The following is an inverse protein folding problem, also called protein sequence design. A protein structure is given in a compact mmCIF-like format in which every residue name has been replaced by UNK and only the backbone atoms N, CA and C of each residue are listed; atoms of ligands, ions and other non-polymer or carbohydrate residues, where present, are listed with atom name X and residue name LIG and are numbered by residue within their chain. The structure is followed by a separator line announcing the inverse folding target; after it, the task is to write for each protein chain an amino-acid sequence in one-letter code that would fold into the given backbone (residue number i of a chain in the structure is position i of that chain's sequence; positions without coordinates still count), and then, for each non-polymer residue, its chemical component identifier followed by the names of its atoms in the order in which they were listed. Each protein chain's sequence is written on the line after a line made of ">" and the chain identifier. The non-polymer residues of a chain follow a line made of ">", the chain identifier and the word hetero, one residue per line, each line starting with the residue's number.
data_IF_629170722783
#
_entry.id   IF_629170722783
#
_cell.length_a   1.000
_cell.length_b   1.000
_cell.length_c   1.000
_cell.angle_alpha   90.00
_cell.angle_beta   90.00
_cell.angle_gamma   90.00
#
_symmetry.space_group_name_H-M   'P 1'
#
loop_
_entity.id
_entity.type
_entity.pdbx_description
1 polymer ?
#
# COMPACT_ATOMS: atom_id res chain seq x y z
N UNK A 1 -11.34 -11.00 -14.93
CA UNK A 1 -11.37 -9.93 -14.26
C UNK A 1 -10.04 -10.67 -13.17
N UNK A 2 -8.96 -9.42 -12.65
CA UNK A 2 -8.18 -9.81 -12.04
C UNK A 2 -8.39 -9.62 -10.84
N UNK A 3 -8.89 -8.64 -10.33
CA UNK A 3 -9.46 -8.40 -9.03
C UNK A 3 -10.86 -8.95 -8.73
N UNK A 4 -11.24 -9.23 -7.71
CA UNK A 4 -12.57 -10.46 -7.38
C UNK A 4 -13.53 -9.11 -7.61
N UNK A 5 -14.54 -9.59 -7.91
CA UNK A 5 -16.10 -8.85 -7.61
C UNK A 5 -16.76 -9.45 -6.47
N UNK A 6 -17.10 -8.49 -5.48
CA UNK A 6 -17.91 -9.13 -4.57
C UNK A 6 -18.55 -10.40 -3.92
N UNK A 7 -18.88 -11.14 -5.38
CA UNK A 7 -19.41 -12.44 -4.70
C UNK A 7 -18.72 -13.51 -5.80
N UNK A 8 -18.05 -14.46 -5.19
CA UNK A 8 -17.55 -15.43 -5.26
C UNK A 8 -17.68 -16.69 -7.06
N UNK A 9 -16.20 -15.96 -7.59
CA UNK A 9 -15.68 -16.67 -8.56
C UNK A 9 -14.61 -17.09 -7.62
N UNK A 10 -14.94 -18.15 -7.32
CA UNK A 10 -13.23 -18.91 -7.39
C UNK A 10 -12.64 -19.47 -8.60
N UNK A 11 -12.34 -18.55 -9.02
CA UNK A 11 -11.53 -18.62 -10.03
C UNK A 11 -10.09 -18.97 -9.28
N UNK A 12 -9.84 -20.39 -10.02
CA UNK A 12 -8.82 -21.04 -9.67
C UNK A 12 -7.65 -20.28 -10.49
N UNK A 13 -7.55 -19.10 -10.39
CA UNK A 13 -5.94 -18.14 -11.12
C UNK A 13 -5.06 -18.62 -9.59
N UNK A 14 -3.88 -18.92 -10.23
CA UNK A 14 -2.82 -18.88 -9.81
C UNK A 14 -2.23 -17.43 -9.31
N UNK A 15 -2.69 -16.47 -9.55
CA UNK A 15 -2.36 -15.45 -9.28
C UNK A 15 -3.56 -14.31 -9.07
N UNK A 16 -3.92 -14.48 -7.43
CA UNK A 16 -4.92 -13.41 -6.96
C UNK A 16 -4.30 -11.70 -7.07
N UNK A 17 -5.01 -11.17 -6.94
CA UNK A 17 -4.91 -9.21 -6.86
C UNK A 17 -5.35 -9.41 -5.66
N UNK A 18 -4.84 -8.17 -4.77
CA UNK A 18 -5.52 -7.55 -3.95
C UNK A 18 -7.00 -7.50 -3.89
N UNK A 19 -7.28 -7.39 -2.55
CA UNK A 19 -8.79 -6.89 -2.18
C UNK A 19 -8.94 -5.68 -2.60
N UNK A 20 -9.93 -4.92 -3.26
CA UNK A 20 -9.92 -3.33 -3.75
C UNK A 20 -10.42 -2.67 -2.62
N UNK A 21 -11.42 -3.44 -1.89
CA UNK A 21 -12.03 -2.64 -0.74
C UNK A 21 -11.06 -2.39 0.38
N UNK A 22 -10.06 -3.51 0.50
CA UNK A 22 -9.32 -3.43 1.57
C UNK A 22 -8.01 -1.98 1.31
N UNK A 23 -7.83 -1.74 0.09
CA UNK A 23 -6.98 -1.07 -0.62
C UNK A 23 -7.25 -0.01 -0.39
N UNK A 24 -8.92 0.29 -0.54
CA UNK A 24 -9.12 1.94 -0.67
C UNK A 24 -9.28 1.96 0.46
N UNK A 25 -9.46 1.37 1.33
CA UNK A 25 -10.02 1.65 3.10
C UNK A 25 -8.35 1.95 3.63
N UNK A 26 -7.14 1.41 3.53
CA UNK A 26 -5.94 1.53 4.45
C UNK A 26 -5.20 2.47 3.51
N UNK A 27 -5.16 2.46 2.22
CA UNK A 27 -4.19 3.28 1.39
C UNK A 27 -4.08 4.69 1.46
N UNK A 28 -3.27 5.56 1.30
CA UNK A 28 -3.28 7.03 0.72
C UNK A 28 -4.41 6.88 -0.75
N UNK A 29 -5.43 7.91 -0.80
CA UNK A 29 -6.05 7.97 -2.43
C UNK A 29 -4.96 8.62 -2.97
N UNK A 30 -4.57 9.55 -3.04
CA UNK A 30 -3.17 9.95 -3.37
C UNK A 30 -2.45 9.04 -4.10
N UNK A 31 -1.85 8.36 -3.37
CA UNK A 31 -0.92 7.05 -3.86
C UNK A 31 -1.94 6.24 -4.68
N UNK A 32 -3.11 5.55 -4.15
CA UNK A 32 -3.87 5.21 -4.94
C UNK A 32 -4.30 5.31 -6.71
N UNK A 33 -4.35 6.76 -6.81
CA UNK A 33 -4.22 7.79 -7.69
C UNK A 33 -3.26 7.36 -9.40
N UNK A 34 -2.16 7.91 -8.20
CA UNK A 34 -0.48 7.54 -8.87
C UNK A 34 -0.43 5.89 -9.53
N UNK A 35 -1.08 5.31 -8.08
CA UNK A 35 -0.33 3.52 -8.74
C UNK A 35 -0.98 2.98 -9.93
N UNK A 36 -2.33 3.46 -9.85
CA UNK A 36 -3.64 3.59 -10.85
C UNK A 36 -3.31 4.20 -12.42
N UNK A 37 -2.63 5.22 -12.15
CA UNK A 37 -2.39 6.03 -13.23
C UNK A 37 -1.04 5.83 -14.12
N UNK A 38 -0.25 4.98 -13.46
CA UNK A 38 0.82 4.30 -13.51
C UNK A 38 2.17 3.35 -12.46
N UNK A 39 1.25 2.21 -12.65
CA UNK A 39 1.38 1.22 -11.54
C UNK A 39 3.08 0.66 -12.16
N UNK A 40 3.77 0.56 -13.08
CA UNK A 40 5.06 0.24 -13.17
C UNK A 40 6.15 1.02 -12.87
N UNK A 41 5.68 2.74 -12.95
CA UNK A 41 6.90 3.99 -12.11
C UNK A 41 7.06 3.77 -10.84
N UNK A 42 5.49 3.39 -10.31
CA UNK A 42 5.78 3.59 -9.09
C UNK A 42 5.99 1.65 -8.25
N UNK A 43 6.12 0.77 -8.82
CA UNK A 43 6.16 -0.19 -8.25
C UNK A 43 7.06 -1.02 -9.22
N UNK A 44 8.25 -1.26 -9.85
CA UNK A 44 8.67 -1.73 -10.83
C UNK A 44 8.52 -3.33 -10.34
N UNK A 45 8.36 -4.35 -11.80
CA UNK A 45 8.01 -5.34 -11.21
C UNK A 45 6.56 -5.87 -10.64
N UNK A 46 5.54 -4.83 -10.68
CA UNK A 46 4.29 -4.97 -10.37
C UNK A 46 3.63 -5.31 -11.69
N UNK A 47 2.78 -6.87 -11.06
CA UNK A 47 2.02 -7.48 -12.11
C UNK A 47 0.52 -6.98 -12.65
N UNK A 48 0.29 -5.93 -12.02
CA UNK A 48 -1.03 -5.04 -12.25
C UNK A 48 -0.51 -4.77 -13.94
N UNK A 49 -1.48 -4.29 -15.37
CA UNK A 49 -1.19 -3.66 -16.19
C UNK A 49 -1.40 -2.36 -16.44
N UNK A 50 -0.45 -1.99 -16.88
CA UNK A 50 -0.92 -0.11 -17.75
C UNK A 50 -2.56 -0.37 -18.35
N UNK A 51 -3.45 0.16 -17.48
CA UNK A 51 -4.57 -0.25 -18.40
C UNK A 51 -4.82 1.32 -19.15
N UNK A 52 -4.02 2.34 -19.13
CA UNK A 52 -4.11 3.88 -19.86
C UNK A 52 -3.15 4.12 -20.89
N UNK A 53 -2.15 2.68 -20.83
CA UNK A 53 -1.54 2.50 -22.58
C UNK A 53 -1.94 3.73 -23.35
N UNK A 54 -1.02 4.37 -23.89
CA UNK A 54 -1.73 4.98 -25.25
C UNK A 54 -2.28 6.61 -25.27
N UNK A 55 -2.75 6.94 -23.48
CA UNK A 55 -3.37 7.63 -23.38
C UNK A 55 -2.28 8.72 -22.80
N UNK A 56 -2.26 10.10 -23.14
CA UNK A 56 -1.44 11.48 -22.35
C UNK A 56 -1.84 11.28 -20.93
N UNK A 57 -0.98 11.88 -20.69
CA UNK A 57 -0.51 12.01 -18.71
C UNK A 57 -1.95 12.37 -18.16
N UNK A 58 -2.31 13.76 -18.75
CA UNK A 58 -3.26 14.26 -18.10
C UNK A 58 -4.71 13.46 -17.92
N UNK A 59 -4.94 12.74 -19.08
CA UNK A 59 -5.67 11.99 -19.20
C UNK A 59 -5.72 10.62 -18.59
N UNK A 60 -4.61 9.85 -18.12
CA UNK A 60 -4.19 9.01 -17.39
C UNK A 60 -4.88 9.99 -15.93
N UNK A 61 -4.09 10.58 -15.56
CA UNK A 61 -4.46 10.96 -14.17
C UNK A 61 -5.92 11.18 -13.80
N UNK A 62 -6.80 11.61 -14.45
CA UNK A 62 -8.16 12.26 -14.54
C UNK A 62 -9.24 10.74 -14.67
N UNK A 63 -9.03 9.52 -15.11
CA UNK A 63 -9.02 8.60 -15.46
C UNK A 63 -9.10 7.98 -14.23
N UNK A 64 -7.86 7.99 -13.27
CA UNK A 64 -7.50 7.57 -12.47
C UNK A 64 -8.12 8.06 -10.75
N UNK A 65 -8.12 9.36 -11.26
CA UNK A 65 -8.83 9.94 -10.13
C UNK A 65 -10.15 9.65 -9.78
N UNK A 66 -10.88 9.49 -10.92
CA UNK A 66 -12.32 8.70 -11.27
C UNK A 66 -12.55 7.94 -10.44
N UNK A 67 -11.54 6.74 -10.73
CA UNK A 67 -11.81 5.22 -10.69
C UNK A 67 -10.77 5.51 -8.67
N UNK A 68 -10.38 6.17 -8.44
CA UNK A 68 -10.02 6.21 -6.72
C UNK A 68 -11.17 6.90 -5.86
N UNK A 69 -12.00 7.93 -6.37
CA UNK A 69 -13.27 8.13 -5.96
C UNK A 69 -13.83 7.22 -6.21
N UNK A 70 -14.56 6.44 -7.60
CA UNK A 70 -15.42 5.37 -7.11
C UNK A 70 -14.74 4.38 -6.01
N UNK A 71 -13.38 3.78 -5.57
CA UNK A 71 -13.00 2.96 -5.07
C UNK A 71 -13.24 3.27 -3.65
N UNK A 72 -13.28 4.63 -3.06
CA UNK A 72 -13.18 5.18 -2.12
C UNK A 72 -14.60 5.81 -1.48
N UNK A 73 -15.47 5.70 -2.40
CA UNK A 73 -16.90 5.58 -2.30
C UNK A 73 -17.80 4.60 -1.00
N UNK A 74 -16.94 3.53 -1.86
CA UNK A 74 -17.50 1.88 -1.10
C UNK A 74 -17.06 2.01 -0.22
N UNK A 75 -16.39 2.35 0.16
CA UNK A 75 -15.42 2.22 1.53
C UNK A 75 -15.35 3.46 2.54
N UNK A 76 -15.26 3.05 3.67
CA UNK A 76 -14.57 4.72 4.57
C UNK A 76 -13.26 4.56 4.81
N UNK A 77 -12.57 5.33 4.07
CA UNK A 77 -11.16 5.27 4.08
C UNK A 77 -10.50 5.97 5.12
N UNK A 78 -9.89 5.32 5.59
CA UNK A 78 -9.54 5.61 6.96
C UNK A 78 -7.97 6.21 6.97
N UNK A 79 -7.52 6.38 5.88
CA UNK A 79 -6.00 7.15 5.49
C UNK A 79 -5.90 8.14 6.85
N UNK A 80 -4.79 7.83 7.47
CA UNK A 80 -4.48 8.95 8.10
C UNK A 80 -2.94 9.11 8.07
N UNK A 81 -1.68 10.10 8.28
CA UNK A 81 -0.59 10.23 8.27
C UNK A 81 -0.25 8.93 9.82
N UNK A 82 0.80 8.16 9.83
CA UNK A 82 1.09 7.90 11.31
C UNK A 82 1.66 8.58 12.38
N UNK A 83 1.12 8.34 13.23
CA UNK A 83 1.50 9.14 14.40
C UNK A 83 2.48 8.03 15.23
N UNK A 84 3.57 8.43 15.56
CA UNK A 84 4.42 7.11 15.74
C UNK A 84 5.64 8.10 17.08
N UNK A 85 5.48 7.27 18.13
CA UNK A 85 6.40 7.41 19.35
C UNK A 85 8.02 7.54 19.15
N UNK A 86 9.05 7.92 19.89
CA UNK A 86 10.44 7.47 20.03
C UNK A 86 10.91 6.32 20.39
N UNK A 87 10.56 5.21 21.33
CA UNK A 87 10.16 4.07 21.58
C UNK A 87 9.96 3.19 20.67
N UNK A 88 8.89 3.10 20.13
CA UNK A 88 8.12 2.21 19.33
C UNK A 88 9.21 2.28 18.41
N UNK A 89 9.44 3.71 18.11
CA UNK A 89 10.78 3.73 16.35
C UNK A 89 11.73 2.77 16.85
N UNK A 90 12.61 3.24 18.13
CA UNK A 90 13.47 2.54 18.39
C UNK A 90 13.43 0.97 18.33
N UNK A 91 12.31 0.04 19.05
CA UNK A 91 12.09 -0.81 18.92
C UNK A 91 11.59 -1.77 17.60
N UNK A 92 11.30 -0.98 16.92
CA UNK A 92 10.92 -1.08 15.52
C UNK A 92 12.15 -1.68 14.63
N UNK A 93 13.15 -0.67 14.63
CA UNK A 93 14.43 -0.68 14.15
C UNK A 93 15.02 -1.94 14.49
N UNK A 94 15.16 -2.11 15.72
CA UNK A 94 15.81 -3.10 16.41
C UNK A 94 15.26 -4.57 15.81
N UNK A 95 13.92 -4.67 15.70
CA UNK A 95 13.25 -5.72 14.91
C UNK A 95 13.62 -6.11 13.80
N UNK A 96 13.19 -4.90 13.05
CA UNK A 96 13.29 -5.21 11.64
C UNK A 96 14.65 -5.39 11.22
N UNK A 97 15.58 -4.98 11.83
CA UNK A 97 17.45 -5.87 11.67
C UNK A 97 17.40 -6.84 12.08
N UNK A 98 16.88 -7.27 13.41
CA UNK A 98 17.14 -8.80 13.68
C UNK A 98 15.78 -10.25 13.32
N UNK A 99 14.96 -9.70 13.12
CA UNK A 99 13.69 -11.03 12.74
C UNK A 99 13.91 -11.41 11.77
N UNK A 100 14.95 -11.09 10.79
CA UNK A 100 15.14 -11.66 9.12
C UNK A 100 14.62 -10.95 7.84
N UNK A 101 13.82 -9.42 8.49
CA UNK A 101 13.15 -8.54 7.34
C UNK A 101 14.16 -8.16 6.23
N UNK A 102 15.60 -8.46 6.51
CA UNK A 102 16.53 -7.64 5.67
C UNK A 102 17.26 -8.68 5.00
N UNK A 103 16.86 -9.92 5.18
CA UNK A 103 17.46 -10.97 4.20
C UNK A 103 16.55 -10.98 3.14
N UNK A 104 15.24 -10.10 3.02
CA UNK A 104 14.78 -9.57 1.17
C UNK A 104 14.45 -8.22 1.42
N UNK A 105 14.90 -7.65 2.36
CA UNK A 105 14.68 -5.69 2.25
C UNK A 105 15.81 -5.48 2.52
N UNK A 106 16.16 -4.01 2.10
CA UNK A 106 16.97 -3.66 2.07
C UNK A 106 16.89 -3.03 3.44
N UNK A 107 18.50 -3.31 4.51
CA UNK A 107 18.29 -2.52 5.51
C UNK A 107 18.10 -0.59 5.67
N UNK A 108 17.34 -0.16 6.70
CA UNK A 108 16.97 0.84 6.92
C UNK A 108 18.82 1.55 7.98
N UNK A 109 18.61 3.00 7.59
CA UNK A 109 18.95 3.66 8.85
C UNK A 109 18.54 4.76 9.87
N UNK A 110 18.59 5.25 10.82
CA UNK A 110 17.87 5.39 11.64
C UNK A 110 17.14 6.69 11.33
N UNK A 111 17.18 6.99 9.76
CA UNK A 111 16.08 7.78 9.63
C UNK A 111 15.11 6.96 8.49
N UNK A 112 15.39 5.70 8.92
CA UNK A 112 13.94 4.92 7.69
C UNK A 112 14.34 4.86 6.71
N UNK A 113 15.94 5.28 6.03
CA UNK A 113 16.39 5.80 4.29
C UNK A 113 16.81 4.50 4.30
N UNK A 114 16.27 3.64 2.68
CA UNK A 114 17.39 2.69 2.63
C UNK A 114 18.47 2.95 2.13
N UNK A 115 19.08 1.78 2.73
CA UNK A 115 20.38 1.48 1.85
C UNK A 115 20.35 0.49 0.72
N UNK A 116 20.16 1.18 -0.48
CA UNK A 116 20.16 0.56 -2.02
C UNK A 116 21.28 -0.64 -1.98
N UNK A 117 20.48 -1.98 -1.77
CA UNK A 117 21.84 -3.18 -2.10
C UNK A 117 21.41 -3.91 -3.59
N UNK A 118 21.98 -4.09 -4.01
CA UNK A 118 21.45 -5.27 -5.44
C UNK A 118 21.24 -6.37 -4.82
N UNK A 119 19.47 -6.86 -5.76
CA UNK A 119 18.68 -7.80 -5.15
C UNK A 119 17.99 -7.74 -3.82
N UNK A 120 18.14 -6.56 -3.05
CA UNK A 120 17.13 -6.34 -2.22
C UNK A 120 15.64 -5.82 -2.84
N UNK A 121 14.48 -5.98 -2.05
CA UNK A 121 13.22 -5.74 -2.56
C UNK A 121 13.19 -4.70 -1.62
N UNK A 122 12.94 -3.32 -2.82
CA UNK A 122 12.97 -1.77 -1.92
C UNK A 122 11.38 -1.77 -1.75
N UNK A 123 11.31 -1.39 -0.35
CA UNK A 123 10.08 -0.97 0.00
C UNK A 123 9.64 0.55 -0.89
N UNK A 124 10.38 1.42 -0.67
CA UNK A 124 10.07 2.73 -0.93
C UNK A 124 10.11 3.63 0.14
N UNK A 125 8.52 4.60 -0.48
CA UNK A 125 7.68 5.51 0.89
C UNK A 125 7.04 5.01 1.12
N UNK A 126 7.03 4.37 2.27
CA UNK A 126 5.57 3.92 3.12
C UNK A 126 4.98 4.62 3.61
N UNK A 127 5.31 5.74 4.56
CA UNK A 127 4.66 6.68 5.09
C UNK A 127 3.55 7.44 4.12
N UNK A 128 4.17 7.59 2.59
CA UNK A 128 2.77 8.16 1.87
C UNK A 128 1.65 7.30 1.12
N UNK A 129 1.94 6.03 1.94
CA UNK A 129 0.98 4.63 1.05
C UNK A 129 0.28 4.40 2.48
N UNK A 130 0.75 4.17 3.33
CA UNK A 130 0.25 3.19 4.24
C UNK A 130 -0.72 4.13 5.45
N UNK A 131 -1.77 4.09 6.16
CA UNK A 131 -1.62 4.55 7.53
C UNK A 131 -1.42 3.25 8.21
N UNK A 132 -0.83 3.58 9.63
CA UNK A 132 -0.78 2.77 10.50
C UNK A 132 -1.12 1.10 10.44
N UNK A 133 -2.55 1.78 10.31
CA UNK A 133 -3.62 0.45 10.58
C UNK A 133 -3.65 -0.25 9.42
N UNK A 134 -3.08 0.12 8.12
CA UNK A 134 -2.93 -0.92 7.34
C UNK A 134 -1.25 -1.41 7.12
N UNK A 135 -0.96 -0.81 7.23
CA UNK A 135 0.55 -1.81 7.50
C UNK A 135 0.47 -2.60 8.78
N UNK A 136 -0.18 -2.15 9.48
CA UNK A 136 -0.05 -3.56 10.96
C UNK A 136 -0.61 -4.74 10.39
N UNK A 137 -2.02 -4.58 9.66
CA UNK A 137 -2.51 -5.62 9.32
C UNK A 137 -1.92 -6.45 8.21
N UNK A 138 -1.69 -5.40 7.24
CA UNK A 138 -0.22 -6.40 6.30
C UNK A 138 0.64 -6.87 7.00
N UNK A 139 1.48 -6.40 7.89
CA UNK A 139 2.54 -7.67 8.81
C UNK A 139 1.85 -8.57 9.16
N UNK A 140 0.90 -8.33 9.86
CA UNK A 140 0.66 -9.58 10.65
C UNK A 140 0.16 -10.83 9.44
N UNK A 141 -0.76 -10.37 8.62
CA UNK A 141 -1.53 -11.04 7.46
C UNK A 141 -1.41 -11.11 6.05
N UNK A 142 -0.03 -10.94 5.30
CA UNK A 142 0.96 -10.29 4.07
C UNK A 142 -0.11 -10.93 3.07
N UNK A 143 -0.32 -12.12 3.43
CA UNK A 143 -1.52 -13.28 2.43
C UNK A 143 -2.97 -12.85 1.98
N UNK A 144 -3.46 -12.62 3.38
CA UNK A 144 -4.86 -11.77 2.82
C UNK A 144 -5.24 -10.81 3.00
N UNK A 145 -4.02 -10.08 2.57
CA UNK A 145 -4.27 -8.35 2.40
C UNK A 145 -3.22 -8.76 0.65
N UNK A 146 -2.07 -9.08 0.25
CA UNK A 146 -2.10 -9.78 -1.01
C UNK A 146 -1.67 -11.06 -1.38
N UNK A 147 -2.65 -11.74 -1.46
CA UNK A 147 -3.29 -13.13 -1.65
C UNK A 147 -1.62 -14.01 -2.47
N UNK A 148 -1.27 -13.59 -3.26
CA UNK A 148 0.01 -13.50 -4.56
C UNK A 148 1.20 -13.08 -4.13
N UNK A 149 1.17 -12.33 -3.08
CA UNK A 149 2.54 -12.00 -1.93
C UNK A 149 3.74 -13.04 -2.13
N UNK A 150 4.63 -12.31 -1.96
CA UNK A 150 6.18 -13.17 -1.55
C UNK A 150 6.57 -13.29 -0.29
N UNK A 151 6.02 -12.13 -0.30
CA UNK A 151 6.61 -11.83 2.10
C UNK A 151 5.82 -12.94 2.57
N UNK A 152 6.35 -13.77 3.06
CA UNK A 152 6.44 -14.88 4.66
C UNK A 152 5.70 -13.77 5.48
N UNK A 153 4.63 -14.94 5.94
CA UNK A 153 4.24 -14.46 7.44
C UNK A 153 5.41 -15.16 8.55
N UNK A 154 5.71 -13.67 9.64
CA UNK A 154 6.77 -13.57 10.46
C UNK A 154 6.10 -13.96 11.69
N UNK A 155 4.94 -14.56 11.40
CA UNK A 155 4.35 -14.84 13.32
C UNK A 155 4.21 -14.01 13.96
N UNK A 156 4.61 -12.27 13.80
CA UNK A 156 4.76 -11.54 14.65
C UNK A 156 3.52 -11.02 16.19
N UNK A 157 3.52 -10.97 17.01
CA UNK A 157 2.85 -10.40 18.19
C UNK A 157 2.83 -9.04 17.79
N UNK A 158 1.44 -8.43 17.98
CA UNK A 158 0.57 -6.88 17.88
C UNK A 158 1.85 -6.26 18.47
N UNK A 159 2.43 -6.15 19.16
CA UNK A 159 3.30 -5.56 20.21
C UNK A 159 4.36 -5.15 19.11
N UNK A 160 5.23 -6.23 18.48
CA UNK A 160 6.35 -6.70 17.43
C UNK A 160 5.86 -5.71 16.69
N UNK A 161 4.20 -5.88 16.00
CA UNK A 161 4.15 -5.30 14.46
C UNK A 161 3.45 -3.45 14.59
N UNK A 162 3.52 -3.16 15.70
CA UNK A 162 3.05 -2.06 15.88
C UNK A 162 4.42 -1.12 15.75
N UNK A 163 5.82 -2.03 16.51
CA UNK A 163 6.58 -1.22 16.70
C UNK A 163 7.71 -1.05 14.67
N UNK A 164 7.17 -2.25 14.53
CA UNK A 164 8.00 -2.73 13.55
C UNK A 164 7.49 -1.39 12.23
N UNK A 165 5.78 -1.19 12.38
CA UNK A 165 5.13 -0.29 11.93
C UNK A 165 5.02 1.42 11.74
N UNK A 166 5.92 1.31 13.44
CA UNK A 166 6.34 3.19 13.88
C UNK A 166 7.75 3.06 13.30
N UNK A 167 8.90 2.54 13.05
CA UNK A 167 9.78 2.53 12.13
C UNK A 167 9.89 2.91 10.79
N UNK A 168 8.89 2.01 10.40
CA UNK A 168 8.68 1.84 9.07
C UNK A 168 8.46 3.28 8.25
N UNK A 169 7.26 3.71 9.12
CA UNK A 169 6.75 5.02 8.83
C UNK A 169 6.86 6.37 9.61
N UNK A 170 8.11 6.57 10.27
CA UNK A 170 8.69 7.38 11.11
C UNK A 170 9.08 8.88 10.32
N UNK A 171 8.77 8.60 9.13
CA UNK A 171 8.75 9.73 8.31
C UNK A 171 7.42 10.26 7.36
N UNK A 172 6.32 9.80 7.88
CA UNK A 172 5.14 10.27 7.88
C UNK A 172 4.97 11.69 7.90
N UNK A 173 4.19 12.68 6.69
CA UNK A 173 4.12 13.58 7.00
C UNK A 173 2.84 14.12 8.28
N UNK A 174 3.46 15.57 8.73
CA UNK A 174 3.06 15.87 9.82
C UNK A 174 1.52 15.87 9.68
N UNK A 175 0.95 16.60 8.27
CA UNK A 175 -0.89 16.15 8.12
C UNK A 175 -0.78 16.10 6.35
N UNK A 176 -1.86 15.42 6.22
CA UNK A 176 -2.38 15.47 4.46
C UNK A 176 -4.02 16.20 4.75
N UNK A 177 -3.90 16.44 3.20
CA UNK A 177 -5.34 16.78 2.86
C UNK A 177 -6.24 15.37 3.23
N UNK A 178 -7.00 16.02 3.98
CA UNK A 178 -8.99 14.91 4.37
C UNK A 178 -8.88 14.75 2.63
N UNK A 179 -9.01 13.21 2.59
CA UNK A 179 -9.59 12.48 1.23
C UNK A 179 -11.21 13.05 1.45
N UNK A 180 -11.84 14.13 0.67
CA UNK A 180 -13.22 13.75 0.48
C UNK A 180 -13.69 13.37 -0.85
N UNK A 181 -14.49 12.47 -0.94
CA UNK A 181 -15.04 11.48 -2.05
C UNK A 181 -16.18 12.40 -2.65
N UNK A 182 -15.70 12.75 -4.32
CA UNK A 182 -16.44 13.66 -5.26
C UNK A 182 -17.50 12.41 -5.48
N UNK A 183 -18.68 12.39 -5.36
CA UNK A 183 -19.51 11.60 -5.82
C UNK A 183 -20.10 11.78 -7.43
N UNK A 184 -19.40 12.96 -8.52
CA UNK A 184 -19.61 13.01 -9.64
C UNK A 184 -18.59 12.11 -10.16
N UNK A 185 -17.39 12.54 -10.05
CA UNK A 185 -16.31 11.74 -9.88
C UNK A 185 -16.34 10.23 -9.75
N UNK A 186 -16.73 9.34 -8.55
CA UNK A 186 -16.87 8.56 -8.65
C UNK A 186 -17.87 7.58 -9.62
N UNK A 187 -19.05 8.34 -9.89
CA UNK A 187 -19.87 7.72 -11.04
C UNK A 187 -19.18 7.93 -12.47
N UNK A 188 -18.37 8.86 -12.39
CA UNK A 188 -17.36 8.11 -13.76
C UNK A 188 -16.51 7.05 -13.61
N UNK A 189 -15.77 6.85 -12.34
CA UNK A 189 -15.27 5.98 -12.06
C UNK A 189 -15.73 5.19 -11.95
N UNK A 190 -17.19 4.71 -11.85
CA UNK A 190 -17.54 3.64 -12.17
C UNK A 190 -17.82 3.15 -13.34
N UNK A 191 -17.90 3.67 -14.47
CA UNK A 191 -17.97 3.39 -15.75
C UNK A 191 -16.38 2.86 -16.35
N UNK A 192 -15.69 3.05 -16.02
CA UNK A 192 -14.44 2.77 -16.38
C UNK A 192 -13.78 1.69 -16.19
#
# INVERSE_FOLDING_TARGET
>A
ACHQPEAALSLTSPKQAPDLNWSAKHLNPDFLANFIANPHALKPGTTMPDLFQGKDKSRRMDDALAITHFLTSRTNNDFTPAKTDAESIKRGDELFHSLGCVACHAPRDSTAQERQLDQSIPLGELAVKYSLAGLVEFLENPHVVRPSGRMPSMSLTNRETLDIAAFLLQNAPASVNLWETDSSLAKNGKQL
#
